data_IF_269715293918
#
_entry.id   IF_269715293918
#
_cell.length_a   1.000
_cell.length_b   1.000
_cell.length_c   1.000
_cell.angle_alpha   90.00
_cell.angle_beta   90.00
_cell.angle_gamma   90.00
#
_symmetry.space_group_name_H-M   'P 1'
#
loop_
_entity.id
_entity.type
_entity.pdbx_description
1 polymer ?
#
# COMPACT_ATOMS: atom_id res chain seq x y z
N UNK A 1 3.14 -16.74 -32.06
CA UNK A 1 3.46 -18.09 -31.43
C UNK A 1 3.84 -18.29 -30.00
N UNK A 2 4.73 -18.11 -30.01
CA UNK A 2 5.55 -18.12 -28.65
C UNK A 2 4.81 -17.47 -27.50
N UNK A 3 4.65 -15.83 -27.63
CA UNK A 3 3.82 -14.87 -26.64
C UNK A 3 2.33 -15.64 -26.09
N UNK A 4 1.76 -16.10 -27.46
CA UNK A 4 0.43 -16.62 -26.91
C UNK A 4 0.03 -17.84 -26.22
N UNK A 5 1.60 -18.24 -26.60
CA UNK A 5 1.21 -20.27 -25.45
C UNK A 5 1.69 -19.78 -24.38
N UNK A 6 2.63 -18.83 -23.56
CA UNK A 6 3.10 -17.96 -22.42
C UNK A 6 1.82 -17.60 -21.60
N UNK A 7 1.31 -16.71 -22.07
CA UNK A 7 -0.28 -16.31 -22.22
C UNK A 7 -1.36 -17.41 -21.29
N UNK A 8 -1.29 -18.13 -22.25
CA UNK A 8 -2.61 -19.31 -22.12
C UNK A 8 -2.18 -20.11 -20.85
N UNK A 9 -0.61 -20.34 -20.87
CA UNK A 9 -0.29 -21.37 -19.62
C UNK A 9 -0.21 -20.62 -18.26
N UNK A 10 0.20 -19.06 -18.39
CA UNK A 10 0.01 -18.30 -16.62
C UNK A 10 -1.41 -18.21 -16.37
N UNK A 11 -2.52 -18.12 -17.29
CA UNK A 11 -3.64 -18.26 -17.16
C UNK A 11 -4.47 -19.26 -16.51
N UNK A 12 -4.04 -20.16 -17.26
CA UNK A 12 -4.78 -21.70 -16.45
C UNK A 12 -3.62 -21.77 -15.48
N UNK A 13 -2.90 -21.37 -14.97
CA UNK A 13 -2.05 -21.66 -13.22
C UNK A 13 -2.82 -21.14 -12.70
N UNK A 14 -2.55 -19.29 -12.56
CA UNK A 14 -3.49 -18.15 -11.75
C UNK A 14 -4.84 -19.34 -11.64
N UNK A 15 -5.89 -19.55 -12.75
CA UNK A 15 -7.27 -19.91 -12.69
C UNK A 15 -7.06 -21.12 -11.60
N UNK A 16 -6.36 -22.55 -11.60
CA UNK A 16 -6.41 -22.89 -10.58
C UNK A 16 -5.88 -22.46 -9.12
N UNK A 17 -5.05 -21.84 -9.26
CA UNK A 17 -4.88 -21.52 -7.80
C UNK A 17 -6.11 -20.23 -6.99
N UNK A 18 -6.64 -19.83 -7.76
CA UNK A 18 -8.29 -18.98 -8.05
C UNK A 18 -9.30 -19.63 -7.21
N UNK A 19 -9.26 -20.63 -8.15
CA UNK A 19 -10.16 -21.40 -8.07
C UNK A 19 -10.02 -22.25 -6.38
N UNK A 20 -9.00 -23.11 -6.57
CA UNK A 20 -8.64 -23.84 -5.25
C UNK A 20 -8.85 -22.69 -3.86
N UNK A 21 -8.54 -21.63 -3.77
CA UNK A 21 -8.67 -20.65 -2.86
C UNK A 21 -10.17 -20.49 -2.80
N UNK A 22 -11.04 -20.10 -3.55
CA UNK A 22 -12.50 -19.95 -3.28
C UNK A 22 -12.89 -21.03 -2.99
N UNK A 23 -12.69 -21.97 -3.39
CA UNK A 23 -13.24 -23.73 -3.06
C UNK A 23 -13.17 -24.41 -1.58
N UNK A 24 -11.87 -23.80 -1.39
CA UNK A 24 -11.40 -23.39 -0.06
C UNK A 24 -11.96 -22.54 0.69
N UNK A 25 -12.39 -21.65 0.70
CA UNK A 25 -13.05 -20.58 1.35
C UNK A 25 -12.07 -20.00 1.80
N UNK A 26 -10.51 -20.04 1.01
CA UNK A 26 -9.74 -18.76 1.79
C UNK A 26 -9.80 -17.21 1.43
N UNK A 27 -10.06 -17.35 0.31
CA UNK A 27 -10.45 -15.73 -0.70
C UNK A 27 -12.22 -16.50 -1.15
N UNK A 28 -12.79 -14.83 -0.61
CA UNK A 28 -14.16 -14.83 -0.80
C UNK A 28 -14.20 -14.71 -2.76
N UNK A 29 -13.54 -13.37 -2.89
CA UNK A 29 -13.32 -12.67 -4.24
C UNK A 29 -12.15 -12.18 -4.64
N UNK A 30 -11.63 -11.93 -5.72
CA UNK A 30 -9.82 -11.26 -6.07
C UNK A 30 -10.06 -10.62 -7.19
N UNK A 31 -9.71 -9.89 -7.62
CA UNK A 31 -8.90 -9.90 -9.10
C UNK A 31 -7.73 -9.06 -9.45
N UNK A 32 -6.85 -10.34 -10.19
CA UNK A 32 -5.61 -10.47 -10.21
C UNK A 32 -5.10 -10.37 -11.80
N UNK A 33 -3.90 -9.36 -11.96
CA UNK A 33 -3.90 -8.95 -12.77
C UNK A 33 -2.26 -9.18 -13.24
N UNK A 34 -1.68 -9.38 -14.50
CA UNK A 34 -0.16 -9.70 -14.97
C UNK A 34 0.06 -8.92 -16.18
N UNK A 35 1.02 -8.27 -16.13
CA UNK A 35 1.56 -7.39 -17.50
C UNK A 35 2.71 -7.67 -17.08
N UNK A 36 3.24 -8.19 -18.36
CA UNK A 36 4.94 -8.81 -18.86
C UNK A 36 5.31 -7.67 -19.99
N UNK A 37 6.64 -7.52 -19.69
CA UNK A 37 6.75 -5.95 -21.44
C UNK A 37 5.91 -5.22 -21.64
N UNK A 38 5.15 -4.35 -20.08
CA UNK A 38 4.07 -3.40 -20.57
C UNK A 38 2.85 -3.78 -21.18
N UNK A 39 2.79 -5.43 -21.51
CA UNK A 39 1.11 -5.69 -21.83
C UNK A 39 0.52 -6.82 -21.54
N UNK A 40 -0.63 -6.24 -20.75
CA UNK A 40 -1.62 -7.29 -20.06
C UNK A 40 -1.63 -8.40 -20.81
N UNK A 41 -1.36 -9.58 -19.91
CA UNK A 41 -1.07 -11.04 -20.50
C UNK A 41 -2.52 -11.87 -19.79
N UNK A 42 -2.81 -11.20 -18.68
CA UNK A 42 -4.12 -12.35 -17.85
C UNK A 42 -4.39 -10.75 -16.78
N UNK A 43 -6.22 -11.13 -16.50
CA UNK A 43 -6.70 -9.87 -16.23
C UNK A 43 -8.17 -11.01 -15.86
N UNK A 44 -8.55 -11.14 -14.63
CA UNK A 44 -9.81 -11.67 -14.18
C UNK A 44 -9.72 -11.33 -12.76
N UNK A 45 -11.42 -11.32 -12.84
CA UNK A 45 -11.97 -11.65 -11.39
C UNK A 45 -12.87 -12.80 -11.00
N UNK A 46 -12.33 -13.43 -9.75
CA UNK A 46 -13.01 -14.37 -9.31
C UNK A 46 -13.63 -14.60 -8.31
N UNK A 47 -14.82 -15.69 -8.15
CA UNK A 47 -15.52 -15.17 -6.75
C UNK A 47 -16.76 -13.71 -6.52
N UNK A 48 -16.71 -13.62 -5.58
CA UNK A 48 -18.37 -12.67 -5.23
C UNK A 48 -17.56 -11.61 -4.44
N UNK A 49 -18.02 -10.22 -5.02
CA UNK A 49 -18.00 -9.33 -4.84
C UNK A 49 -18.74 -8.59 -3.22
N UNK A 50 -19.93 -9.80 -2.83
CA UNK A 50 -20.80 -9.78 -1.92
C UNK A 50 -21.36 -11.02 -1.80
N UNK A 51 -20.77 -12.05 -1.08
CA UNK A 51 -21.09 -13.48 -1.02
C UNK A 51 -22.76 -13.41 -0.25
N UNK A 52 -22.77 -13.14 0.46
CA UNK A 52 -23.94 -12.79 1.29
C UNK A 52 -25.34 -12.54 0.41
N UNK A 53 -25.19 -11.45 -0.59
CA UNK A 53 -25.86 -11.25 -2.04
C UNK A 53 -26.12 -11.98 -3.26
N UNK A 54 -24.62 -12.61 -3.43
CA UNK A 54 -24.03 -13.77 -4.70
C UNK A 54 -23.90 -12.63 -5.47
N UNK A 55 -23.58 -11.16 -5.36
CA UNK A 55 -23.00 -10.52 -6.43
C UNK A 55 -21.77 -10.75 -6.53
N UNK A 56 -21.55 -11.31 -8.34
CA UNK A 56 -20.18 -11.64 -8.45
C UNK A 56 -18.86 -10.56 -8.90
N UNK A 57 -17.92 -10.85 -8.38
CA UNK A 57 -16.38 -10.02 -8.62
C UNK A 57 -16.38 -9.96 -9.94
N UNK A 58 -16.23 -8.89 -10.27
CA UNK A 58 -15.72 -8.03 -11.63
C UNK A 58 -14.60 -7.18 -11.79
N UNK A 59 -13.81 -7.04 -12.64
CA UNK A 59 -12.23 -6.52 -13.16
C UNK A 59 -12.33 -5.17 -12.70
N UNK A 60 -13.38 -4.56 -12.64
CA UNK A 60 -13.71 -3.21 -12.21
C UNK A 60 -14.02 -2.51 -10.68
N UNK A 61 -14.11 -3.75 -10.35
CA UNK A 61 -14.80 -3.63 -9.00
C UNK A 61 -13.55 -3.14 -8.15
N UNK A 62 -14.19 -2.22 -7.15
CA UNK A 62 -13.91 -0.76 -6.21
C UNK A 62 -13.73 -1.65 -4.63
N UNK A 63 -12.02 -1.70 -4.09
CA UNK A 63 -11.53 -2.04 -3.12
C UNK A 63 -11.06 -0.91 -2.49
N UNK A 64 -11.15 -0.60 -0.83
CA UNK A 64 -10.46 -0.04 0.16
C UNK A 64 -9.24 -0.22 -0.32
N UNK A 65 -8.45 0.69 -0.32
CA UNK A 65 -6.58 0.10 -0.81
C UNK A 65 -6.09 -0.21 0.15
N UNK A 66 -5.89 0.55 1.57
CA UNK A 66 -5.07 0.46 2.86
C UNK A 66 -3.67 1.21 2.17
N UNK A 67 -2.60 0.47 2.39
CA UNK A 67 -1.45 0.93 2.31
C UNK A 67 -0.41 0.70 0.38
N UNK A 68 -2.18 -0.02 0.10
CA UNK A 68 -1.70 -0.14 -1.51
C UNK A 68 -1.85 1.97 -1.78
N UNK A 69 -2.24 2.85 -1.28
CA UNK A 69 -2.42 4.30 -0.91
C UNK A 69 -1.16 5.08 -1.43
N UNK A 70 -0.11 4.09 -0.39
CA UNK A 70 1.42 4.62 -0.16
C UNK A 70 2.30 5.01 -1.75
N UNK A 71 2.97 4.17 -2.58
CA UNK A 71 3.40 4.02 -3.56
C UNK A 71 2.41 5.38 -4.74
N UNK A 72 0.79 5.29 -4.78
CA UNK A 72 0.81 6.70 -5.24
C UNK A 72 1.26 8.00 -4.92
N UNK A 73 1.13 7.96 -3.50
CA UNK A 73 1.23 9.30 -2.49
C UNK A 73 3.26 9.50 -2.65
N UNK A 74 3.87 8.48 -2.41
CA UNK A 74 5.08 8.65 -2.92
C UNK A 74 5.58 9.44 -3.88
N UNK A 75 4.75 8.45 -5.10
CA UNK A 75 5.43 9.16 -6.25
C UNK A 75 4.54 10.41 -7.03
N UNK A 76 3.41 11.01 -5.87
CA UNK A 76 3.64 12.48 -5.92
C UNK A 76 4.44 13.01 -5.56
N UNK A 77 4.96 12.65 -4.61
CA UNK A 77 5.79 13.22 -4.20
C UNK A 77 7.17 13.30 -4.81
N UNK A 78 7.56 12.27 -5.37
CA UNK A 78 8.74 12.57 -6.22
C UNK A 78 8.60 13.58 -7.51
N UNK A 79 7.09 13.35 -8.28
CA UNK A 79 6.43 14.51 -9.19
C UNK A 79 6.76 16.21 -8.96
N UNK A 80 6.60 16.15 -7.59
CA UNK A 80 6.32 17.35 -6.99
C UNK A 80 7.93 17.94 -6.62
N UNK A 81 8.93 16.96 -6.13
CA UNK A 81 10.15 17.08 -6.43
C UNK A 81 11.21 17.63 -7.31
N UNK A 82 10.56 16.98 -8.74
CA UNK A 82 11.05 16.89 -10.06
C UNK A 82 10.53 18.32 -10.43
N UNK A 83 9.38 19.21 -10.79
CA UNK A 83 8.87 20.08 -10.37
C UNK A 83 10.04 21.87 -9.46
N UNK A 84 10.86 21.19 -8.50
CA UNK A 84 10.91 21.84 -7.94
C UNK A 84 10.60 22.41 -7.01
N UNK A 85 9.22 22.14 -6.27
CA UNK A 85 8.24 22.58 -5.61
C UNK A 85 8.68 21.99 -3.77
N UNK A 86 9.24 20.88 -3.75
CA UNK A 86 9.72 19.97 -2.63
C UNK A 86 11.34 19.89 -2.42
N UNK A 87 11.99 19.30 -1.97
CA UNK A 87 13.09 18.60 -1.89
C UNK A 87 13.27 17.37 -1.15
N UNK A 88 13.55 16.05 -1.35
CA UNK A 88 13.46 15.31 -0.66
C UNK A 88 14.70 15.40 0.45
N UNK A 89 15.41 15.94 0.75
CA UNK A 89 16.39 16.04 1.82
C UNK A 89 15.86 17.33 2.27
N UNK A 90 15.02 18.04 2.49
CA UNK A 90 14.64 19.24 3.42
C UNK A 90 13.81 18.57 4.44
N UNK A 91 14.10 19.87 5.57
CA UNK A 91 13.26 18.59 7.09
C UNK A 91 11.41 19.19 6.56
N UNK A 92 11.17 18.04 7.41
CA UNK A 92 9.46 18.41 6.90
C UNK A 92 8.95 19.63 8.02
N UNK A 93 9.76 19.93 8.70
CA UNK A 93 9.63 21.60 9.94
C UNK A 93 9.58 22.48 8.45
N UNK A 94 10.06 22.95 7.76
CA UNK A 94 10.18 23.59 6.08
C UNK A 94 8.80 23.52 5.91
N UNK A 95 7.85 22.55 5.68
CA UNK A 95 6.49 22.66 5.22
C UNK A 95 5.19 22.47 6.52
N UNK A 96 5.89 21.96 7.68
CA UNK A 96 5.06 21.86 9.04
C UNK A 96 5.50 22.03 9.94
N UNK A 97 5.98 23.41 10.29
CA UNK A 97 6.45 24.20 11.11
C UNK A 97 6.07 23.44 12.41
N UNK A 98 5.14 23.16 12.95
CA UNK A 98 4.54 22.46 14.25
C UNK A 98 5.09 20.82 14.48
N UNK A 99 5.55 20.43 13.47
CA UNK A 99 5.51 18.60 13.48
C UNK A 99 7.66 18.95 14.41
N UNK A 100 7.45 18.82 15.36
CA UNK A 100 8.88 18.46 15.99
C UNK A 100 8.56 17.26 17.09
N UNK A 101 8.54 16.33 16.48
CA UNK A 101 8.54 14.94 17.69
C UNK A 101 10.00 15.08 17.95
N UNK A 102 10.08 14.40 19.18
CA UNK A 102 11.24 14.50 20.59
C UNK A 102 11.41 12.74 20.39
N UNK A 103 12.64 12.43 20.54
CA UNK A 103 13.06 11.46 21.10
C UNK A 103 13.20 11.61 22.59
N UNK A 104 12.78 10.65 23.09
CA UNK A 104 12.31 10.22 24.95
C UNK A 104 13.33 10.85 26.00
N UNK A 105 14.86 10.78 25.38
CA UNK A 105 16.05 11.37 25.88
C UNK A 105 15.22 13.37 26.10
N UNK A 106 14.42 13.86 25.25
CA UNK A 106 13.79 15.36 24.43
C UNK A 106 14.99 15.50 23.48
N UNK A 107 15.59 15.36 23.39
CA UNK A 107 15.99 15.53 21.36
C UNK A 107 14.85 15.58 20.70
N UNK A 108 15.25 16.62 19.84
CA UNK A 108 14.43 16.93 18.52
C UNK A 108 15.33 16.83 17.18
N UNK A 109 15.27 15.70 16.92
CA UNK A 109 16.39 15.54 15.83
C UNK A 109 15.61 16.38 14.44
N UNK A 110 16.19 15.85 13.66
CA UNK A 110 15.44 16.64 12.41
C UNK A 110 14.53 15.55 11.17
N UNK A 111 13.84 15.85 10.58
CA UNK A 111 13.35 14.74 10.20
C UNK A 111 13.03 14.97 8.73
N UNK A 112 13.58 14.36 7.70
CA UNK A 112 13.30 14.73 6.47
C UNK A 112 12.57 14.44 5.11
N UNK A 113 12.20 14.80 4.44
CA UNK A 113 11.23 14.05 3.39
C UNK A 113 12.14 12.15 2.99
N UNK A 114 12.69 12.74 2.97
CA UNK A 114 13.67 11.26 3.03
C UNK A 114 13.55 10.01 3.78
N UNK A 115 13.25 10.43 5.05
CA UNK A 115 12.82 9.46 5.93
C UNK A 115 11.61 9.59 6.14
N UNK A 116 10.85 10.37 5.77
CA UNK A 116 9.37 9.75 5.78
C UNK A 116 9.02 8.91 4.93
N UNK A 117 9.62 8.75 3.33
CA UNK A 117 9.46 8.40 2.27
C UNK A 117 10.05 6.78 1.98
N UNK A 118 11.34 6.25 3.03
CA UNK A 118 11.66 5.04 3.45
C UNK A 118 11.66 4.75 4.81
N UNK A 119 10.13 5.23 5.05
CA UNK A 119 9.59 4.80 7.10
C UNK A 119 10.87 4.64 7.79
N UNK A 120 11.45 5.75 7.84
CA UNK A 120 13.05 6.05 8.88
C UNK A 120 12.74 6.91 9.65
N UNK A 121 11.69 7.53 9.84
CA UNK A 121 11.22 8.56 10.73
C UNK A 121 11.97 8.70 12.25
N UNK A 122 11.39 7.26 12.45
CA UNK A 122 11.67 6.86 13.97
C UNK A 122 9.98 7.19 14.47
N UNK A 123 8.82 7.40 13.71
CA UNK A 123 7.89 7.10 14.11
C UNK A 123 6.79 5.78 13.61
N UNK A 124 5.54 5.31 14.17
CA UNK A 124 5.18 4.35 14.13
C UNK A 124 3.88 4.21 13.98
N UNK A 125 2.98 3.19 13.84
CA UNK A 125 1.59 2.85 13.99
C UNK A 125 0.94 2.83 15.41
N UNK A 126 0.07 3.19 15.34
CA UNK A 126 -0.95 3.17 16.78
C UNK A 126 -0.88 1.56 17.16
N UNK A 127 -1.54 0.92 15.91
CA UNK A 127 -1.62 -0.44 16.14
C UNK A 127 -0.41 -1.69 16.29
N UNK A 128 0.94 -0.57 16.19
CA UNK A 128 2.25 -1.58 16.93
C UNK A 128 2.31 -1.26 18.56
N UNK A 129 1.59 -0.64 19.27
CA UNK A 129 1.61 -0.62 20.43
C UNK A 129 0.68 -2.14 21.15
N UNK A 130 1.27 -2.68 21.71
CA UNK A 130 1.07 -3.56 22.79
C UNK A 130 0.08 -3.75 23.35
N UNK A 131 -0.93 -4.37 22.94
CA UNK A 131 -2.47 -4.61 23.52
C UNK A 131 -3.29 -3.90 23.16
N UNK A 132 -3.37 -2.45 22.17
CA UNK A 132 -3.97 -0.92 22.23
C UNK A 132 -3.46 -0.36 23.25
N UNK A 133 -2.29 -0.75 24.10
CA UNK A 133 -1.93 0.05 24.89
C UNK A 133 -0.25 0.61 24.76
N UNK A 134 -0.79 2.14 24.65
CA UNK A 134 0.33 3.29 24.64
C UNK A 134 0.14 4.82 24.30
N UNK A 135 1.06 5.24 24.18
CA UNK A 135 0.81 6.74 23.74
C UNK A 135 -0.06 7.29 22.41
N UNK A 136 0.58 6.66 21.19
CA UNK A 136 -0.78 6.74 20.06
C UNK A 136 -2.20 6.75 20.51
N UNK A 137 -2.33 5.07 21.37
CA UNK A 137 -3.33 5.39 22.08
C UNK A 137 -3.99 6.19 23.01
N UNK A 138 -3.07 6.51 23.50
CA UNK A 138 -3.94 7.78 24.81
C UNK A 138 -3.97 8.94 23.80
N UNK A 139 -3.31 9.23 22.91
CA UNK A 139 -3.20 10.64 22.09
C UNK A 139 -4.14 10.53 21.00
N UNK A 140 -5.01 9.33 21.42
CA UNK A 140 -6.31 8.74 19.94
C UNK A 140 -5.60 9.31 18.55
N UNK A 141 -4.05 8.90 17.88
CA UNK A 141 -3.90 9.11 17.06
C UNK A 141 -4.31 7.86 16.10
N UNK A 142 -5.17 8.66 14.64
CA UNK A 142 -5.42 7.61 13.79
C UNK A 142 -4.65 6.72 12.87
N UNK A 143 -5.16 5.77 12.67
CA UNK A 143 -4.00 4.77 11.41
C UNK A 143 -4.35 5.41 10.13
N UNK A 144 -5.27 6.14 9.81
CA UNK A 144 -6.24 6.18 8.42
C UNK A 144 -7.47 5.30 7.89
N UNK A 145 -7.70 4.05 8.35
CA UNK A 145 -8.39 3.41 8.03
C UNK A 145 -9.57 2.94 9.41
N UNK A 146 -9.82 3.98 10.35
CA UNK A 146 -9.87 3.63 11.64
C UNK A 146 -11.19 4.70 12.02
N UNK A 147 -11.91 4.42 12.70
CA UNK A 147 -13.07 5.17 13.25
C UNK A 147 -12.86 6.28 14.15
N UNK A 148 -11.70 7.17 14.32
CA UNK A 148 -11.12 7.92 15.32
C UNK A 148 -11.62 9.26 14.14
N UNK A 149 -12.18 9.83 15.44
CA UNK A 149 -13.31 11.30 14.46
C UNK A 149 -11.86 12.32 14.71
N UNK A 150 -10.98 12.67 13.40
CA UNK A 150 -10.14 13.72 13.44
C UNK A 150 -10.22 14.29 12.05
N UNK A 151 -9.81 15.68 12.00
CA UNK A 151 -8.69 15.79 10.61
C UNK A 151 -7.76 15.44 10.47
N UNK A 152 -6.73 15.75 9.39
CA UNK A 152 -5.72 15.09 9.21
C UNK A 152 -4.14 16.20 9.67
N UNK A 153 -4.88 17.75 9.94
CA UNK A 153 -3.85 18.42 10.67
C UNK A 153 -3.43 17.80 12.13
N UNK A 154 -4.96 17.90 13.06
CA UNK A 154 -5.74 17.77 14.19
C UNK A 154 -4.55 16.21 14.02
N UNK A 155 -4.75 15.20 13.48
CA UNK A 155 -4.03 14.00 13.64
C UNK A 155 -2.23 14.29 13.41
N UNK A 156 -1.76 15.30 13.08
CA UNK A 156 -0.47 15.18 12.79
C UNK A 156 0.23 16.35 14.15
N UNK A 157 -1.07 17.09 14.33
CA UNK A 157 -0.78 17.78 15.81
C UNK A 157 -0.24 16.72 16.78
N UNK A 158 -1.49 15.52 17.05
CA UNK A 158 -1.52 14.32 17.93
C UNK A 158 -0.31 13.49 17.66
N UNK A 159 0.04 13.11 16.67
CA UNK A 159 1.12 12.22 16.16
C UNK A 159 2.87 13.35 16.66
N UNK A 160 2.56 14.60 16.18
CA UNK A 160 4.06 14.89 16.88
C UNK A 160 4.45 15.13 17.95
N UNK A 161 3.46 15.02 19.10
CA UNK A 161 3.20 14.89 20.49
C UNK A 161 3.87 13.45 21.24
N UNK A 162 3.98 12.55 20.17
CA UNK A 162 4.75 10.89 20.48
C UNK A 162 6.00 11.02 19.99
N UNK A 163 6.52 10.58 21.12
CA UNK A 163 7.84 10.00 21.10
C UNK A 163 8.08 9.57 19.85
N UNK A 164 9.53 9.80 19.40
CA UNK A 164 10.08 8.96 18.17
C UNK A 164 11.18 7.91 18.94
N UNK A 165 10.71 6.39 18.42
CA UNK A 165 11.51 5.37 18.50
C UNK A 165 12.76 5.25 18.19
N UNK A 166 13.35 6.02 17.39
CA UNK A 166 15.01 6.10 17.27
C UNK A 166 15.11 7.71 16.20
N UNK A 167 16.17 7.61 16.16
CA UNK A 167 16.90 8.93 15.62
C UNK A 167 16.70 8.86 13.71
N UNK A 168 16.20 9.64 13.29
CA UNK A 168 15.64 9.36 11.54
C UNK A 168 17.07 9.10 11.05
N UNK A 169 16.61 8.46 9.82
CA UNK A 169 17.77 7.54 9.34
C UNK A 169 18.63 6.38 9.52
N UNK A 170 18.43 6.45 11.52
CA UNK A 170 19.09 5.07 12.34
C UNK A 170 18.86 3.50 11.68
N UNK A 171 17.39 3.83 11.81
CA UNK A 171 16.73 2.16 11.97
C UNK A 171 15.71 2.72 10.83
N UNK A 172 14.31 1.52 11.01
CA UNK A 172 13.35 1.58 10.13
C UNK A 172 12.20 1.00 10.91
N UNK A 173 11.17 1.32 10.92
CA UNK A 173 9.97 1.36 11.27
C UNK A 173 8.80 1.58 10.41
N UNK A 174 7.85 0.72 10.02
CA UNK A 174 6.46 0.81 9.36
C UNK A 174 5.75 1.81 10.32
N UNK A 175 4.90 2.80 9.60
CA UNK A 175 4.54 4.28 10.04
C UNK A 175 3.40 4.73 9.69
N UNK A 176 3.21 6.05 10.56
CA UNK A 176 2.44 7.06 9.90
C UNK A 176 3.21 8.27 9.23
N UNK A 177 3.98 8.17 8.43
CA UNK A 177 4.62 8.77 7.71
C UNK A 177 4.63 9.69 6.27
N UNK A 178 3.94 8.34 5.97
CA UNK A 178 2.90 8.97 4.25
C UNK A 178 1.95 9.74 4.93
N UNK A 179 1.10 9.48 5.71
CA UNK A 179 0.03 10.84 6.23
C UNK A 179 0.79 12.19 6.78
N UNK A 180 1.83 11.82 7.01
CA UNK A 180 2.86 13.48 7.43
C UNK A 180 3.40 13.69 6.00
N UNK A 181 3.90 13.01 5.20
CA UNK A 181 3.88 13.11 3.43
C UNK A 181 2.61 13.76 2.98
N UNK A 182 1.58 13.17 3.03
CA UNK A 182 0.14 13.93 2.81
C UNK A 182 0.20 15.71 2.85
N UNK A 183 0.40 15.54 4.71
CA UNK A 183 0.51 17.10 5.25
C UNK A 183 1.42 17.99 4.44
N UNK A 184 2.32 17.56 3.95
CA UNK A 184 3.33 18.31 3.13
C UNK A 184 3.29 18.66 2.40
N UNK A 185 2.51 17.60 1.12
CA UNK A 185 2.35 17.85 0.09
C UNK A 185 0.86 19.09 -0.15
N UNK A 186 0.16 18.52 0.70
CA UNK A 186 -0.70 20.02 1.25
C UNK A 186 -0.22 21.35 1.48
N UNK A 187 0.52 21.05 2.07
CA UNK A 187 1.45 22.82 2.74
C UNK A 187 2.10 23.24 1.37
N UNK A 188 2.43 22.45 0.60
CA UNK A 188 3.58 22.75 -0.36
C UNK A 188 2.78 23.32 -1.78
N UNK A 189 1.37 22.94 -1.93
CA UNK A 189 0.83 22.92 -3.07
C UNK A 189 -0.84 23.75 -2.61
N UNK A 190 -0.84 24.41 -1.14
CA UNK A 190 -1.78 24.75 -1.21
C UNK A 190 -3.01 23.77 -1.29
N UNK A 191 -2.95 22.59 -1.92
CA UNK A 191 -4.13 22.26 -2.06
C UNK A 191 -4.22 20.58 -1.13
N UNK A 192 -6.24 20.58 -1.33
CA UNK A 192 -6.29 19.06 -0.55
C UNK A 192 -5.99 17.91 -1.66
N UNK A 193 -5.43 16.81 -0.16
CA UNK A 193 -4.53 15.68 -1.15
C UNK A 193 -5.46 15.48 -1.78
N UNK A 194 -6.42 15.11 -2.30
CA UNK A 194 -7.30 14.34 -3.16
C UNK A 194 -6.94 15.12 -4.46
N UNK A 195 -6.79 16.56 -4.74
CA UNK A 195 -6.40 17.17 -5.72
C UNK A 195 -5.71 17.18 -6.20
N UNK A 196 -4.23 17.12 -5.38
CA UNK A 196 -3.15 16.53 -5.60
C UNK A 196 -2.65 15.21 -6.58
N UNK A 197 -3.45 14.08 -5.93
CA UNK A 197 -2.92 13.13 -5.93
C UNK A 197 -3.90 13.09 -7.74
N UNK A 198 -5.02 13.53 -7.87
CA UNK A 198 -5.97 13.81 -9.01
C UNK A 198 -4.98 14.25 -10.25
N UNK A 199 -4.82 15.68 -10.09
CA UNK A 199 -3.81 15.97 -10.95
C UNK A 199 -2.29 15.95 -11.26
N UNK A 200 -1.89 14.95 -10.33
CA UNK A 200 -0.51 14.58 -10.52
C UNK A 200 -0.14 13.21 -11.02
N UNK A 201 -1.13 12.02 -10.70
CA UNK A 201 -1.17 11.10 -10.67
C UNK A 201 -2.38 10.42 -11.63
N UNK A 202 -3.58 10.69 -11.23
CA UNK A 202 -5.12 9.60 -11.90
C UNK A 202 -5.03 10.33 -12.97
N UNK A 203 -5.17 11.71 -12.62
CA UNK A 203 -5.96 11.86 -14.59
C UNK A 203 -4.21 11.87 -15.62
N UNK A 204 -3.32 11.52 -14.97
CA UNK A 204 -1.94 11.59 -16.18
C UNK A 204 -2.19 9.99 -16.48
N UNK A 205 -2.47 9.22 -15.83
CA UNK A 205 -2.75 8.11 -15.75
C UNK A 205 -3.72 7.04 -16.09
N UNK A 206 -4.63 8.13 -16.38
CA UNK A 206 -6.07 7.19 -16.73
C UNK A 206 -6.91 6.48 -15.45
N UNK A 207 -6.70 6.60 -14.51
CA UNK A 207 -6.95 5.82 -12.66
C UNK A 207 -8.23 6.71 -12.49
N UNK A 208 -9.13 7.14 -13.46
CA UNK A 208 -10.29 7.52 -13.07
C UNK A 208 -11.48 6.52 -12.15
N UNK A 209 -10.94 5.23 -11.21
CA UNK A 209 -11.95 4.90 -10.43
C UNK A 209 -10.82 5.06 -9.08
N UNK A 210 -9.67 5.89 -8.77
CA UNK A 210 -9.44 5.76 -7.54
C UNK A 210 -9.13 7.11 -7.20
N UNK A 211 -9.35 7.38 -5.72
CA UNK A 211 -9.20 8.05 -5.10
C UNK A 211 -9.46 8.12 -3.83
N UNK A 212 -9.93 8.98 -3.28
CA UNK A 212 -10.46 8.98 -1.85
C UNK A 212 -11.53 9.31 -1.28
N UNK A 213 -12.37 9.41 -2.51
CA UNK A 213 -13.96 9.28 -2.66
C UNK A 213 -14.36 8.41 -3.54
N UNK A 214 -15.49 7.72 -2.93
CA UNK A 214 -16.29 6.74 -3.94
C UNK A 214 -17.50 7.19 -4.87
N UNK A 215 -17.31 7.03 -5.98
CA UNK A 215 -17.63 7.53 -7.58
C UNK A 215 -19.20 6.79 -6.99
N UNK A 216 -20.21 8.02 -7.74
CA UNK A 216 -21.34 7.64 -7.34
C UNK A 216 -22.24 6.65 -7.80
N UNK A 217 -21.72 5.91 -9.17
CA UNK A 217 -21.85 4.37 -9.54
C UNK A 217 -21.14 3.92 -8.44
N UNK A 218 -21.20 3.65 -6.95
CA UNK A 218 -20.04 2.70 -6.37
C UNK A 218 -20.31 1.16 -6.75
N UNK A 219 -19.12 0.95 -6.96
CA UNK A 219 -18.87 -0.90 -7.19
C UNK A 219 -17.89 -1.49 -5.75
N UNK A 220 -18.09 -0.67 -5.04
CA UNK A 220 -17.59 -1.11 -3.90
C UNK A 220 -17.67 -2.34 -3.29
N UNK A 221 -16.73 -3.58 -3.09
CA UNK A 221 -16.78 -4.77 -2.68
C UNK A 221 -17.06 -4.80 -0.96
N UNK A 222 -17.76 -5.90 -0.38
CA UNK A 222 -17.65 -6.48 0.62
C UNK A 222 -16.17 -6.85 1.35
N UNK A 223 -15.50 -5.95 2.44
CA UNK A 223 -14.61 -6.47 2.78
C UNK A 223 -14.86 -7.53 3.66
N UNK A 224 -14.18 -8.67 3.83
CA UNK A 224 -13.73 -10.08 4.96
C UNK A 224 -13.23 -10.18 5.77
N UNK A 225 -12.82 -10.65 6.81
CA UNK A 225 -12.18 -11.17 7.23
C UNK A 225 -11.98 -12.24 7.74
N UNK A 226 -10.78 -13.19 7.99
CA UNK A 226 -10.51 -14.86 8.10
C UNK A 226 -11.01 -14.85 9.19
N UNK A 227 -12.32 -15.98 9.14
CA UNK A 227 -12.79 -16.39 10.27
C UNK A 227 -12.90 -18.08 9.80
N UNK A 228 -13.33 -19.11 10.73
CA UNK A 228 -13.66 -20.35 10.38
C UNK A 228 -15.32 -20.92 10.49
N UNK A 229 -15.97 -21.83 10.03
CA UNK A 229 -15.26 -22.40 8.68
C UNK A 229 -14.53 -21.32 7.72
N UNK A 230 -15.07 -20.45 7.56
CA UNK A 230 -15.29 -19.50 6.36
C UNK A 230 -15.19 -18.16 6.82
N UNK A 231 -14.70 -17.36 5.59
CA UNK A 231 -14.77 -15.54 5.99
C UNK A 231 -15.60 -15.35 6.40
N UNK A 232 -15.73 -14.40 7.30
CA UNK A 232 -16.90 -13.56 7.42
C UNK A 232 -17.19 -12.00 6.94
N UNK A 233 -18.10 -11.49 7.11
CA UNK A 233 -18.39 -9.99 6.56
C UNK A 233 -17.52 -8.97 7.70
N UNK A 234 -16.94 -8.80 7.43
CA UNK A 234 -16.16 -7.11 7.81
C UNK A 234 -16.96 -6.16 8.76
N UNK A 235 -17.53 -6.35 10.32
CA UNK A 235 -17.92 -4.97 10.62
C UNK A 235 -17.49 -3.46 10.84
N UNK A 236 -18.18 -3.01 10.78
CA UNK A 236 -17.52 -1.60 10.45
C UNK A 236 -18.39 -0.63 12.29
N UNK A 237 -17.31 -0.84 13.17
CA UNK A 237 -15.74 -0.99 13.07
C UNK A 237 -15.14 -2.70 13.38
N UNK A 238 -14.11 -2.86 12.57
CA UNK A 238 -13.68 -4.16 13.26
C UNK A 238 -12.38 -4.32 13.70
N UNK A 239 -12.11 -5.02 15.17
CA UNK A 239 -10.77 -5.37 15.30
C UNK A 239 -9.89 -6.81 15.64
N UNK A 240 -9.24 -6.56 15.01
CA UNK A 240 -8.16 -7.80 14.50
C UNK A 240 -7.32 -7.90 15.62
N UNK A 241 -7.03 -8.38 16.21
CA UNK A 241 -5.48 -8.47 17.18
C UNK A 241 -4.98 -9.42 16.28
N UNK A 242 -3.48 -8.72 16.12
CA UNK A 242 -1.80 -9.34 15.53
C UNK A 242 -1.16 -10.34 16.72
N UNK A 243 -0.52 -11.11 16.04
CA UNK A 243 0.04 -12.18 16.82
C UNK A 243 1.37 -11.58 17.86
N UNK A 244 2.14 -12.13 18.83
CA UNK A 244 2.73 -12.05 19.54
C UNK A 244 4.10 -11.48 18.87
N UNK A 245 4.13 -11.73 17.48
CA UNK A 245 5.61 -11.40 16.96
C UNK A 245 5.20 -9.80 16.45
N UNK A 246 3.93 -9.37 16.41
CA UNK A 246 3.51 -7.87 15.85
C UNK A 246 3.04 -7.33 17.36
N UNK A 247 3.51 -8.06 18.61
CA UNK A 247 3.35 -7.28 20.19
C UNK A 247 2.43 -7.09 20.60
N UNK A 248 1.09 -8.12 20.35
CA UNK A 248 -0.34 -8.08 20.51
C UNK A 248 -0.96 -6.96 20.04
N UNK A 249 -0.52 -5.73 18.99
CA UNK A 249 -1.07 -4.77 18.48
C UNK A 249 -2.38 -5.09 18.13
N UNK A 250 -3.60 -3.57 17.82
CA UNK A 250 -4.44 -4.23 17.33
C UNK A 250 -4.75 -3.16 16.38
N UNK A 251 -5.54 -4.08 15.44
CA UNK A 251 -5.87 -3.41 13.90
C UNK A 251 -7.09 -2.64 13.96
N UNK A 252 -7.27 -1.64 13.88
CA UNK A 252 -8.98 -1.38 13.89
C UNK A 252 -9.57 -1.03 12.30
N UNK A 253 -10.05 -1.22 11.69
CA UNK A 253 -10.73 -1.50 10.76
C UNK A 253 -11.83 -0.63 10.65
N UNK A 254 -12.55 0.25 9.26
CA UNK A 254 -13.15 0.96 9.23
C UNK A 254 -14.18 1.09 7.88
N UNK A 255 -14.71 -0.25 7.45
CA UNK A 255 -15.28 -0.28 6.07
C UNK A 255 -16.06 0.71 5.41
N UNK A 256 -16.45 1.80 7.11
CA UNK A 256 -17.60 2.27 5.97
C UNK A 256 -16.62 4.05 6.28
N UNK A 257 -15.41 3.84 6.63
CA UNK A 257 -14.88 5.11 6.71
C UNK A 257 -15.06 5.63 5.42
N UNK A 258 -14.81 5.44 4.47
CA UNK A 258 -14.68 5.95 2.90
C UNK A 258 -15.95 6.43 2.67
N UNK A 259 -17.22 6.07 3.44
CA UNK A 259 -18.50 6.89 3.27
C UNK A 259 -18.87 8.08 3.80
N UNK A 260 -18.07 9.07 4.90
CA UNK A 260 -17.95 9.63 5.54
C UNK A 260 -17.08 10.84 4.61
N UNK A 261 -17.80 11.54 4.52
CA UNK A 261 -17.47 12.88 3.62
C UNK A 261 -16.15 13.84 4.78
N UNK A 262 -16.48 13.64 6.52
CA UNK A 262 -15.86 14.06 7.01
C UNK A 262 -14.33 13.45 7.82
N UNK A 263 -14.24 11.95 7.01
CA UNK A 263 -13.12 11.53 7.11
C UNK A 263 -11.89 12.29 6.60
N UNK A 264 -10.72 12.90 7.34
CA UNK A 264 -9.47 13.08 6.37
C UNK A 264 -8.65 12.14 5.16
N UNK A 265 -8.57 12.51 4.24
CA UNK A 265 -7.67 11.64 3.17
C UNK A 265 -5.96 11.64 4.03
N UNK A 266 -6.19 10.07 4.11
CA UNK A 266 -4.76 9.62 4.47
C UNK A 266 -4.19 9.03 3.37
N UNK A 267 -3.15 9.78 3.70
CA UNK A 267 -1.65 8.98 2.45
C UNK A 267 -1.12 8.00 2.41
N UNK A 268 -1.67 7.12 3.82
CA UNK A 268 -0.76 6.29 4.34
C UNK A 268 -2.13 5.07 3.75
N UNK A 269 -3.23 5.59 4.10
CA UNK A 269 -4.03 4.27 3.89
C UNK A 269 -5.69 4.53 3.37
N UNK A 270 -5.70 5.95 2.70
CA UNK A 270 -7.43 6.57 2.85
C UNK A 270 -8.26 6.50 1.54
N UNK A 271 -7.34 5.35 0.72
CA UNK A 271 -7.44 5.47 -1.12
C UNK A 271 -8.73 4.05 -1.47
N UNK A 272 -9.64 4.39 -2.38
CA UNK A 272 -10.36 3.11 -2.86
C UNK A 272 -9.55 3.60 -4.02
N UNK A 273 -9.98 2.16 -5.15
CA UNK A 273 -9.25 2.27 -6.58
C UNK A 273 -9.85 0.41 -7.12
N UNK A 274 -9.17 0.35 -8.09
CA UNK A 274 -9.07 -0.90 -8.89
C UNK A 274 -8.27 -1.17 -9.16
N UNK A 275 -8.02 -2.69 -9.36
CA UNK A 275 -6.80 -3.10 -10.15
C UNK A 275 -6.41 -2.79 -11.31
N UNK A 276 -7.29 -2.63 -12.22
CA UNK A 276 -6.77 -1.82 -13.98
C UNK A 276 -6.15 -0.61 -13.46
N UNK A 277 -6.60 -0.03 -12.76
CA UNK A 277 -6.06 1.77 -11.92
C UNK A 277 -4.84 1.33 -11.92
N UNK A 278 -4.72 0.38 -10.48
CA UNK A 278 -3.52 0.27 -10.05
C UNK A 278 -2.29 0.16 -10.64
N UNK A 279 -3.11 -1.21 -12.14
CA UNK A 279 -1.77 -1.36 -12.84
C UNK A 279 -1.39 -0.39 -13.73
N UNK A 280 -2.27 0.61 -14.27
CA UNK A 280 -1.75 1.87 -14.83
C UNK A 280 -1.10 2.37 -13.78
N UNK A 281 -0.78 2.33 -12.80
CA UNK A 281 0.34 2.61 -11.70
C UNK A 281 1.35 1.99 -12.11
N UNK A 282 1.36 0.41 -11.42
CA UNK A 282 2.42 -0.19 -11.78
C UNK A 282 3.49 0.11 -13.20
N UNK A 283 2.37 -0.10 -14.22
CA UNK A 283 2.87 -0.24 -15.77
C UNK A 283 4.01 1.77 -16.01
N UNK A 284 3.52 2.56 -15.09
CA UNK A 284 4.36 3.74 -15.07
C UNK A 284 5.59 3.81 -14.38
N UNK A 285 5.85 2.99 -14.37
CA UNK A 285 7.08 2.41 -13.11
C UNK A 285 8.06 1.23 -14.19
N UNK A 286 7.32 1.34 -15.47
CA UNK A 286 8.36 0.32 -16.49
C UNK A 286 8.68 0.96 -16.85
N UNK A 287 9.92 0.88 -18.09
CA UNK A 287 11.12 1.29 -18.53
C UNK A 287 10.34 1.94 -20.03
N UNK A 288 8.78 1.40 -20.56
CA UNK A 288 8.25 2.17 -21.25
C UNK A 288 6.81 3.14 -21.36
N UNK A 289 6.71 3.29 -19.88
CA UNK A 289 5.57 4.63 -19.78
C UNK A 289 6.72 5.66 -18.88
N UNK A 290 6.16 6.82 -19.50
CA UNK A 290 7.01 7.88 -19.00
C UNK A 290 6.20 9.17 -18.76
N UNK A 291 4.50 8.53 -18.70
CA UNK A 291 3.84 9.56 -18.43
C UNK A 291 3.48 10.30 -17.40
N UNK A 292 4.55 10.16 -16.05
CA UNK A 292 4.38 10.89 -14.90
C UNK A 292 5.68 11.49 -14.60
N UNK A 293 7.15 11.01 -15.19
CA UNK A 293 8.29 11.76 -15.55
C UNK A 293 8.70 11.46 -16.56
N UNK A 294 9.79 12.57 -17.29
CA UNK A 294 10.85 12.36 -17.71
C UNK A 294 12.10 12.53 -17.66
N UNK A 295 12.44 12.71 -16.03
CA UNK A 295 13.37 12.67 -15.33
C UNK A 295 13.97 11.30 -14.43
N UNK A 296 13.72 10.51 -14.82
CA UNK A 296 13.93 8.96 -13.79
C UNK A 296 13.76 9.08 -12.88
N UNK A 297 12.86 10.20 -12.15
CA UNK A 297 12.96 9.73 -10.81
C UNK A 297 12.03 8.80 -10.45
N UNK A 298 11.08 8.15 -10.66
CA UNK A 298 10.20 7.25 -10.77
C UNK A 298 11.54 6.22 -10.76
N UNK A 299 12.76 6.28 -11.56
CA UNK A 299 13.14 4.50 -11.39
C UNK A 299 13.73 4.77 -10.14
N UNK A 300 13.85 6.18 -9.28
CA UNK A 300 14.68 6.18 -7.73
C UNK A 300 13.44 5.18 -6.55
N UNK A 301 12.03 4.96 -7.19
CA UNK A 301 11.13 4.11 -6.05
C UNK A 301 11.52 2.65 -5.92
N UNK A 302 11.99 2.05 -7.32
CA UNK A 302 12.64 0.74 -6.75
C UNK A 302 14.08 0.86 -6.05
N UNK A 303 14.92 2.34 -6.15
CA UNK A 303 16.02 1.81 -5.53
C UNK A 303 15.93 1.38 -3.98
N UNK A 304 17.05 0.44 -3.14
CA UNK A 304 17.14 -0.03 -2.05
C UNK A 304 17.75 1.20 -1.43
N UNK A 305 16.48 1.76 0.02
CA UNK A 305 17.41 3.22 0.43
C UNK A 305 17.53 2.56 1.94
N UNK A 306 16.87 1.30 2.55
CA UNK A 306 16.78 0.89 3.87
C UNK A 306 17.82 -0.62 3.59
N UNK A 307 18.70 -1.04 4.19
CA UNK A 307 19.66 -2.03 3.93
C UNK A 307 18.21 -3.35 4.04
N UNK A 308 18.58 -4.62 3.39
CA UNK A 308 18.17 -5.51 3.69
C UNK A 308 17.95 -6.62 4.72
N UNK A 309 19.38 -6.23 5.82
CA UNK A 309 19.70 -6.76 7.03
C UNK A 309 18.09 -6.24 8.39
N UNK A 310 17.20 -5.16 7.42
CA UNK A 310 16.17 -4.97 8.38
C UNK A 310 14.66 -5.74 7.86
N UNK A 311 15.09 -6.84 7.12
CA UNK A 311 14.06 -7.52 6.97
C UNK A 311 12.80 -7.04 6.61
N UNK A 312 12.52 -5.66 6.30
CA UNK A 312 11.32 -5.07 5.70
C UNK A 312 9.70 -5.77 5.67
N UNK A 313 10.34 -6.83 4.60
CA UNK A 313 8.89 -7.84 4.14
C UNK A 313 9.89 -9.42 4.69
N UNK A 314 10.67 -9.42 5.48
CA UNK A 314 11.45 -11.05 5.72
C UNK A 314 12.67 -10.84 5.49
N UNK A 315 13.37 -11.95 5.63
CA UNK A 315 14.55 -11.83 4.85
C UNK A 315 15.00 -11.80 3.59
N UNK A 316 16.39 -10.88 3.35
CA UNK A 316 16.34 -10.41 2.02
C UNK A 316 15.50 -8.98 1.62
N UNK A 317 14.74 -8.85 2.27
CA UNK A 317 14.14 -7.58 1.62
C UNK A 317 14.43 -6.52 2.38
N UNK A 318 15.08 -4.57 1.48
CA UNK A 318 15.25 -3.57 2.42
C UNK A 318 13.93 -2.75 1.66
N UNK A 319 14.03 -1.33 1.80
CA UNK A 319 13.13 -0.52 1.68
C UNK A 319 13.29 0.21 0.63
N UNK A 320 12.47 1.09 -0.25
CA UNK A 320 12.55 2.02 -1.42
C UNK A 320 11.55 2.87 -1.17
N UNK A 321 11.20 3.61 -1.74
CA UNK A 321 9.94 4.66 -1.76
C UNK A 321 8.77 4.37 -2.65
N UNK A 322 7.63 3.96 -1.48
CA UNK A 322 6.76 2.97 -1.57
C UNK A 322 6.56 1.72 -0.85
N UNK A 323 7.66 1.08 -1.10
CA UNK A 323 7.32 -0.49 -0.84
C UNK A 323 8.89 -0.86 -0.34
N UNK A 324 8.81 -2.11 -0.44
CA UNK A 324 9.87 -2.32 -0.20
C UNK A 324 11.03 -3.37 -1.29
N UNK A 325 12.11 -3.44 -1.21
CA UNK A 325 12.94 -3.66 -2.22
C UNK A 325 13.95 -4.69 -1.93
N UNK A 326 13.60 -5.58 -2.60
CA UNK A 326 14.42 -7.20 -3.13
C UNK A 326 15.98 -6.97 -3.35
N UNK A 327 16.70 -7.42 -2.32
CA UNK A 327 17.73 -7.61 -2.76
C UNK A 327 18.42 -8.68 -2.42
N UNK A 328 18.57 -9.05 -1.92
CA UNK A 328 18.50 -10.51 -1.94
C UNK A 328 17.39 -11.95 -1.60
N UNK A 329 17.21 -12.19 -3.30
CA UNK A 329 16.47 -13.12 -3.56
C UNK A 329 16.56 -15.05 -2.91
N UNK A 330 18.03 -15.49 -2.35
CA UNK A 330 18.56 -16.41 -2.28
C UNK A 330 17.82 -16.36 -0.87
N UNK A 331 17.97 -15.07 0.27
CA UNK A 331 17.81 -15.15 1.37
C UNK A 331 16.13 -15.21 1.45
N UNK A 332 15.79 -14.39 0.84
CA UNK A 332 14.40 -14.13 0.94
C UNK A 332 13.42 -15.28 0.20
N UNK A 333 14.43 -16.39 -0.54
CA UNK A 333 13.66 -17.86 -0.81
C UNK A 333 12.49 -17.31 -1.90
N UNK A 334 12.50 -16.33 -2.45
CA UNK A 334 11.29 -16.22 -3.96
C UNK A 334 12.70 -16.46 -5.04
N UNK A 335 11.12 -16.46 -6.30
CA UNK A 335 11.55 -16.64 -7.55
C UNK A 335 12.03 -15.45 -7.87
N UNK A 336 11.33 -13.93 -7.32
CA UNK A 336 11.33 -12.73 -7.79
C UNK A 336 13.02 -12.47 -8.13
N UNK A 337 13.21 -11.28 -8.73
CA UNK A 337 14.36 -10.71 -9.19
C UNK A 337 14.67 -10.29 -8.19
N UNK A 338 16.38 -10.14 -7.82
CA UNK A 338 16.85 -8.70 -6.98
C UNK A 338 16.50 -7.45 -7.94
N UNK A 339 15.40 -6.62 -7.36
CA UNK A 339 15.59 -5.14 -7.16
C UNK A 339 13.96 -4.94 -7.67
N UNK A 340 13.10 -6.14 -7.24
CA UNK A 340 12.03 -6.47 -7.09
C UNK A 340 11.12 -5.30 -6.15
N UNK A 341 10.29 -4.30 -6.53
CA UNK A 341 9.54 -3.45 -5.78
C UNK A 341 8.35 -3.88 -5.30
N UNK A 342 7.74 -4.33 -3.91
CA UNK A 342 6.55 -4.87 -3.09
C UNK A 342 6.03 -4.37 -1.92
N UNK A 343 4.78 -4.30 -2.12
CA UNK A 343 3.95 -3.73 -1.06
C UNK A 343 2.45 -4.77 -0.63
N UNK A 344 1.85 -4.13 0.04
CA UNK A 344 0.43 -5.21 0.37
C UNK A 344 -0.48 -3.67 0.98
N UNK A 345 -1.70 -4.61 1.31
CA UNK A 345 -2.83 -3.66 1.95
C UNK A 345 -3.49 -4.27 3.02
N UNK A 346 -3.89 -4.12 3.65
CA UNK A 346 -4.81 -5.11 5.23
C UNK A 346 -6.08 -5.03 4.58
N UNK A 347 -6.54 -4.86 4.08
CA UNK A 347 -8.01 -5.56 3.49
C UNK A 347 -7.52 -6.40 2.73
N UNK A 348 -6.16 -7.27 2.30
CA UNK A 348 -5.95 -8.16 1.84
C UNK A 348 -5.30 -8.01 -0.03
N UNK A 349 -4.77 -6.82 0.01
CA UNK A 349 -3.90 -7.06 -0.91
C UNK A 349 -2.25 -6.82 -1.40
N UNK A 350 -2.26 -7.38 -2.43
CA UNK A 350 -0.63 -7.50 -2.84
C UNK A 350 -0.66 -6.85 -4.25
N UNK A 351 0.86 -6.46 -4.60
CA UNK A 351 1.44 -6.32 -5.42
C UNK A 351 2.96 -6.40 -6.06
N UNK A 352 3.12 -6.34 -6.92
CA UNK A 352 4.90 -6.12 -7.00
C UNK A 352 4.95 -5.61 -8.53
N UNK A 353 6.62 -5.48 -9.06
CA UNK A 353 6.77 -5.06 -10.54
C UNK A 353 8.22 -5.51 -10.23
N UNK A 354 8.62 -6.73 -11.16
CA UNK A 354 9.78 -7.28 -11.39
C UNK A 354 10.52 -6.63 -11.93
N UNK A 355 11.50 -5.82 -11.95
CA UNK A 355 12.21 -5.10 -13.28
C UNK A 355 13.04 -5.86 -14.21
N UNK A 356 13.97 -6.88 -13.73
CA UNK A 356 14.70 -7.84 -14.18
C UNK A 356 13.56 -8.35 -15.33
N UNK A 357 12.20 -9.26 -14.73
CA UNK A 357 11.48 -10.07 -15.57
C UNK A 357 10.74 -8.28 -16.39
N UNK A 358 10.48 -7.10 -16.06
CA UNK A 358 9.65 -6.48 -16.48
C UNK A 358 8.14 -7.09 -16.28
N UNK A 359 8.23 -7.67 -15.25
CA UNK A 359 6.54 -8.02 -14.89
C UNK A 359 6.00 -7.50 -14.08
N UNK A 360 5.01 -6.88 -13.85
CA UNK A 360 4.06 -5.79 -13.16
C UNK A 360 2.59 -7.20 -12.80
N UNK A 361 2.07 -7.28 -10.97
CA UNK A 361 1.25 -8.10 -10.16
C UNK A 361 0.71 -7.13 -9.49
N UNK A 362 -0.82 -7.40 -10.06
CA UNK A 362 -1.60 -6.81 -8.75
C UNK A 362 -2.62 -7.63 -8.41
N UNK A 363 -2.58 -8.00 -6.94
CA UNK A 363 -3.76 -9.02 -6.48
C UNK A 363 -4.51 -7.93 -5.51
N UNK A 364 -5.85 -7.82 -5.94
CA UNK A 364 -6.19 -7.24 -4.56
C UNK A 364 -7.52 -8.48 -4.77
N UNK A 365 -7.86 -8.48 -3.13
CA UNK A 365 -8.71 -9.19 -2.88
C UNK A 365 -9.71 -8.83 -1.59
N UNK A 366 -11.06 -9.33 -1.72
CA UNK A 366 -11.77 -8.47 -0.49
C UNK A 366 -11.95 -9.45 0.80
N UNK A 367 -10.33 -10.39 1.44
CA UNK A 367 -10.61 -11.04 2.24
C UNK A 367 -9.02 -10.86 2.88
N UNK A 368 -9.19 -10.06 4.31
CA UNK A 368 -8.18 -9.74 5.24
C UNK A 368 -7.77 -10.83 6.05
N UNK A 369 -6.47 -11.69 6.34
CA UNK A 369 -5.83 -11.16 5.60
C UNK A 369 -4.92 -11.73 4.96
N UNK A 370 -5.58 -12.83 4.72
CA UNK A 370 -5.19 -13.97 3.71
C UNK A 370 -4.12 -13.51 2.33
N UNK A 371 -5.28 -12.71 1.58
CA UNK A 371 -4.69 -11.72 0.47
C UNK A 371 -3.40 -10.88 0.80
N UNK A 372 -3.19 -10.57 1.86
CA UNK A 372 -2.24 -9.84 2.14
C UNK A 372 -1.05 -10.43 2.64
N UNK A 373 -1.06 -11.29 3.51
CA UNK A 373 0.30 -12.30 4.47
C UNK A 373 -0.01 -13.44 4.05
N UNK A 374 -1.33 -14.09 3.46
CA UNK A 374 -1.34 -15.42 3.77
C UNK A 374 -0.97 -16.83 2.67
N UNK A 375 -1.19 -17.42 2.32
CA UNK A 375 -0.45 -18.50 1.04
C UNK A 375 -0.97 -18.25 -0.25
N UNK A 376 -2.19 -17.30 -0.62
CA UNK A 376 -2.77 -16.92 -1.45
C UNK A 376 -1.68 -15.94 -2.54
N UNK A 377 -1.00 -15.15 -2.05
CA UNK A 377 -0.32 -14.51 -2.84
C UNK A 377 0.86 -15.05 -3.08
N UNK A 378 1.50 -16.09 -2.23
CA UNK A 378 2.36 -16.17 -2.61
C UNK A 378 2.25 -17.71 -3.83
N UNK A 379 0.82 -18.30 -3.47
CA UNK A 379 0.70 -19.09 -4.58
C UNK A 379 0.33 -18.26 -5.89
N UNK A 380 0.29 -17.24 -5.98
CA UNK A 380 -0.17 -16.63 -6.99
C UNK A 380 1.41 -16.29 -7.85
N UNK A 381 2.07 -15.67 -7.24
CA UNK A 381 3.26 -15.39 -7.39
C UNK A 381 4.38 -16.59 -8.16
N UNK A 382 4.16 -17.73 -7.34
CA UNK A 382 4.79 -19.13 -7.89
C UNK A 382 4.50 -19.53 -9.19
N UNK A 383 2.72 -19.43 -9.38
CA UNK A 383 2.40 -20.12 -10.56
C UNK A 383 2.98 -18.93 -11.49
N UNK A 384 2.68 -17.54 -11.33
CA UNK A 384 3.48 -17.17 -12.30
C UNK A 384 4.71 -17.44 -12.95
N UNK A 385 5.97 -17.76 -11.76
CA UNK A 385 7.13 -17.48 -12.18
C UNK A 385 7.20 -19.18 -12.96
N UNK A 386 6.55 -20.15 -12.34
CA UNK A 386 6.59 -21.44 -13.03
C UNK A 386 6.59 -21.48 -14.06
N UNK A 387 5.50 -20.61 -14.87
CA UNK A 387 5.54 -20.31 -16.38
C UNK A 387 6.60 -19.81 -16.79
N UNK A 388 7.20 -18.94 -16.41
CA UNK A 388 8.66 -18.22 -17.17
C UNK A 388 9.54 -18.91 -17.13
N UNK A 389 10.25 -19.63 -16.34
CA UNK A 389 10.88 -21.23 -16.53
C UNK A 389 10.75 -21.90 -17.41
#
# INVERSE_FOLDING_TARGET
MKVSCFSANVGQAINKVNQYAIDKKHIVGSVVMVAKEGQIIYQQASGYADKEQKSTMQVDSQFLLSSVTKPIVSAAALCLAEKGLLKLDSPVTDYLPYFTPKLENGQQPVITLHHLLTHSAGLKYRFCEPHGEGIYNTLQISDGFDQIATDLDENLHRLSKAPLLFAPGTNWCYSLALDVLGGVLTAVTQQPLEEIIKTTITIPLNMAKTGFTIPDNNQLVTHYYNALPEPLPMPSPYFMQLDESSNNGIVSYDPKRIFNHKAYHSGGAGMVGTAPDFMQFLLSLTSINTDLSNNKLMDTMAKCYISSEYGTKGPGWGFGYGGAVLDDPILAQTPQSKGTIQWGGVYGHNWFYDPQQELAVVILTNTAIEGMLGHYPVKIRDAIYHCLA
#
